data_IF_661765976876
#
_entry.id   IF_661765976876
#
_cell.length_a   1.000
_cell.length_b   1.000
_cell.length_c   1.000
_cell.angle_alpha   90.00
_cell.angle_beta   90.00
_cell.angle_gamma   90.00
#
_symmetry.space_group_name_H-M   'P 1'
#
loop_
_entity.id
_entity.type
_entity.pdbx_description
1 polymer ?
#
# COMPACT_ATOMS: atom_id res chain seq x y z
N UNK A 1 -14.81 22.93 -10.90
CA UNK A 1 -15.75 22.91 -9.44
C UNK A 1 -15.91 21.47 -9.04
N UNK A 2 -16.49 20.73 -9.22
CA UNK A 2 -16.57 19.64 -8.91
C UNK A 2 -15.07 19.10 -8.44
N UNK A 3 -14.35 18.88 -8.87
CA UNK A 3 -13.22 18.79 -8.64
C UNK A 3 -12.31 19.14 -7.05
N UNK A 4 -12.30 20.28 -7.59
CA UNK A 4 -11.88 20.76 -6.51
C UNK A 4 -12.43 20.68 -4.80
N UNK A 5 -13.89 20.48 -4.91
CA UNK A 5 -14.37 20.03 -3.80
C UNK A 5 -14.19 18.88 -3.61
N UNK A 6 -13.99 17.89 -4.18
CA UNK A 6 -13.72 16.30 -3.75
C UNK A 6 -12.53 16.52 -3.35
N UNK A 7 -11.28 17.13 -3.75
CA UNK A 7 -10.15 17.25 -2.95
C UNK A 7 -9.96 18.08 -1.99
N UNK A 8 -10.58 19.13 -1.72
CA UNK A 8 -10.93 19.82 -0.18
C UNK A 8 -11.49 18.91 0.67
N UNK A 9 -12.39 18.10 0.38
CA UNK A 9 -13.37 17.20 1.43
C UNK A 9 -12.16 16.18 1.86
N UNK A 10 -11.45 15.71 0.42
CA UNK A 10 -11.33 14.63 1.18
C UNK A 10 -9.60 14.91 1.97
N UNK A 11 -9.23 15.99 1.79
CA UNK A 11 -7.78 16.71 2.50
C UNK A 11 -8.84 16.63 4.34
N UNK A 12 -9.73 17.22 4.39
CA UNK A 12 -10.07 17.34 5.52
C UNK A 12 -10.86 15.96 6.23
N UNK A 13 -11.14 14.83 5.37
CA UNK A 13 -11.67 13.66 5.84
C UNK A 13 -10.56 12.82 6.55
N UNK A 14 -9.26 12.60 5.08
CA UNK A 14 -7.97 11.79 5.67
C UNK A 14 -6.64 12.46 6.30
N UNK A 15 -7.29 14.39 6.49
CA UNK A 15 -5.85 15.26 7.45
C UNK A 15 -4.92 15.29 6.44
N UNK A 16 -4.72 14.88 4.90
CA UNK A 16 -3.86 14.68 4.13
C UNK A 16 -3.36 16.39 3.46
N UNK A 17 -1.93 16.22 2.97
CA UNK A 17 -1.54 17.78 2.17
C UNK A 17 -1.93 17.51 1.11
N UNK A 18 -1.85 16.69 -0.10
CA UNK A 18 -2.24 16.56 -1.23
C UNK A 18 -2.97 15.26 -0.82
N UNK A 19 -4.01 15.93 -2.58
CA UNK A 19 -4.95 14.97 -2.99
C UNK A 19 -4.97 14.94 -4.34
N UNK A 20 -5.20 13.84 -4.95
CA UNK A 20 -4.99 13.97 -6.34
C UNK A 20 -6.75 12.93 -7.00
N UNK A 21 -7.81 13.48 -6.90
CA UNK A 21 -9.21 12.88 -7.41
C UNK A 21 -9.06 12.23 -9.46
N UNK A 22 -8.62 12.32 -9.95
CA UNK A 22 -8.18 12.00 -11.41
C UNK A 22 -8.30 10.19 -11.67
N UNK A 23 -7.53 9.59 -10.93
CA UNK A 23 -7.68 8.21 -10.99
C UNK A 23 -9.28 7.62 -11.50
N UNK A 24 -9.42 7.20 -12.32
CA UNK A 24 -10.65 6.46 -12.55
C UNK A 24 -10.68 5.29 -11.83
N UNK A 25 -9.67 4.53 -10.88
CA UNK A 25 -10.40 3.23 -10.61
C UNK A 25 -8.76 3.54 -9.63
N UNK A 26 -8.93 2.56 -8.39
CA UNK A 26 -7.97 2.34 -7.14
C UNK A 26 -6.65 1.66 -8.00
N UNK A 27 -6.75 0.56 -9.20
CA UNK A 27 -6.05 0.19 -9.80
C UNK A 27 -4.68 1.30 -10.82
N UNK A 28 -5.76 1.77 -11.25
CA UNK A 28 -5.26 3.11 -11.82
C UNK A 28 -4.52 4.56 -10.95
N UNK A 29 -5.16 4.44 -9.69
CA UNK A 29 -4.19 5.36 -8.29
C UNK A 29 -2.82 4.33 -8.20
N UNK A 30 -3.06 2.90 -8.29
CA UNK A 30 -2.05 2.29 -7.46
C UNK A 30 -0.90 2.18 -8.59
N UNK A 31 -1.27 2.75 -10.09
CA UNK A 31 -0.30 2.00 -10.84
C UNK A 31 -0.12 3.89 -11.06
N UNK A 32 -0.36 4.63 -11.10
CA UNK A 32 0.36 6.40 -11.17
C UNK A 32 0.92 6.22 -9.61
N UNK A 33 0.90 5.82 -8.28
CA UNK A 33 1.83 6.03 -7.70
C UNK A 33 2.98 4.53 -7.92
N UNK A 34 3.16 3.76 -8.43
CA UNK A 34 4.18 2.53 -8.91
C UNK A 34 5.12 3.18 -9.73
N UNK A 35 4.42 4.11 -10.81
CA UNK A 35 4.97 4.63 -11.95
C UNK A 35 5.77 6.05 -11.43
N UNK A 36 5.19 7.07 -10.49
CA UNK A 36 5.94 8.05 -10.19
C UNK A 36 7.00 7.93 -9.05
N UNK A 37 6.51 6.37 -8.39
CA UNK A 37 8.35 6.59 -7.05
C UNK A 37 9.02 5.15 -7.86
N UNK A 38 8.86 4.73 -9.10
CA UNK A 38 9.12 2.91 -9.58
C UNK A 38 9.84 3.40 -10.97
N UNK A 39 10.83 2.81 -11.37
CA UNK A 39 11.37 2.33 -12.55
C UNK A 39 11.19 0.71 -12.83
N UNK A 40 10.62 0.05 -13.62
CA UNK A 40 11.05 -1.04 -14.28
C UNK A 40 11.86 -1.79 -13.81
N UNK A 41 12.21 -3.02 -12.77
CA UNK A 41 12.54 -3.59 -12.51
C UNK A 41 13.04 -3.48 -11.05
N UNK A 42 12.64 -2.60 -10.45
CA UNK A 42 12.63 -2.17 -8.86
C UNK A 42 11.86 -2.94 -8.37
N UNK A 43 12.48 -3.14 -7.34
CA UNK A 43 11.66 -4.36 -5.87
C UNK A 43 10.60 -3.87 -5.51
N UNK A 44 9.74 -4.51 -5.37
CA UNK A 44 7.90 -4.37 -4.60
C UNK A 44 8.06 -5.51 -3.74
N UNK A 45 7.65 -4.86 -2.23
CA UNK A 45 6.96 -5.85 -1.16
C UNK A 45 5.70 -5.44 -0.88
N UNK A 46 4.62 -6.80 -1.50
CA UNK A 46 3.32 -6.68 -1.20
C UNK A 46 2.37 -7.77 -0.83
N UNK A 47 1.61 -7.73 -0.07
CA UNK A 47 0.89 -9.03 0.46
C UNK A 47 0.23 -10.22 -0.84
N UNK A 48 0.45 -10.97 -0.65
CA UNK A 48 0.50 -12.42 -1.39
C UNK A 48 -0.77 -12.51 -1.62
N UNK A 49 -1.06 -12.24 -2.43
CA UNK A 49 -2.76 -12.90 -3.57
C UNK A 49 -3.37 -13.90 -2.76
N UNK A 50 -3.15 -15.07 -2.29
CA UNK A 50 -3.68 -15.70 -1.89
C UNK A 50 -4.06 -15.99 -0.27
N UNK A 51 -3.69 -14.37 0.38
CA UNK A 51 -3.64 -14.52 1.54
C UNK A 51 -4.17 -12.81 1.52
N UNK A 52 -4.93 -12.96 0.85
CA UNK A 52 -6.20 -11.60 0.84
C UNK A 52 -5.43 -10.12 0.30
N UNK A 53 -4.30 -10.73 -0.45
CA UNK A 53 -3.60 -9.21 -0.98
C UNK A 53 -4.58 -8.97 -2.40
N UNK A 54 -4.14 -7.87 -3.30
CA UNK A 54 -4.31 -6.98 -4.49
C UNK A 54 -4.21 -7.38 -5.20
N UNK A 55 -4.61 -7.47 -6.21
CA UNK A 55 -4.04 -7.97 -8.15
C UNK A 55 -2.95 -7.07 -8.27
N UNK A 56 -3.27 -5.77 -8.36
CA UNK A 56 -1.87 -4.43 -8.42
C UNK A 56 -0.94 -4.27 -6.80
N UNK A 57 -0.79 -5.40 -5.96
CA UNK A 57 0.37 -5.49 -5.12
C UNK A 57 1.35 -6.54 -6.02
N UNK A 58 1.49 -6.65 -7.11
CA UNK A 58 2.54 -7.62 -7.38
C UNK A 58 1.68 -8.92 -8.00
N UNK A 59 1.03 -9.08 -8.45
CA UNK A 59 0.25 -10.75 -8.74
C UNK A 59 0.85 -10.63 -10.37
N UNK A 60 1.61 -12.32 -10.92
CA UNK A 60 1.98 -11.83 -12.30
C UNK A 60 1.11 -11.83 -13.26
N UNK A 61 -0.34 -11.68 -13.20
CA UNK A 61 -1.32 -11.36 -14.41
C UNK A 61 -1.49 -9.71 -14.15
N UNK A 62 -1.12 -9.41 -13.79
CA UNK A 62 -1.42 -7.75 -13.55
C UNK A 62 -0.17 -6.81 -13.74
N UNK A 63 0.02 -6.00 -14.46
CA UNK A 63 1.16 -4.98 -15.04
C UNK A 63 2.10 -4.71 -13.98
N UNK A 64 2.09 -4.48 -12.38
CA UNK A 64 2.43 -4.50 -11.23
C UNK A 64 3.83 -5.74 -11.17
N UNK A 65 3.22 -7.04 -11.79
CA UNK A 65 3.90 -8.02 -11.20
C UNK A 65 4.62 -8.35 -12.96
N UNK A 66 4.44 -7.81 -13.72
CA UNK A 66 5.16 -7.73 -15.13
C UNK A 66 6.47 -6.48 -15.36
N UNK A 67 6.32 -5.27 -14.39
CA UNK A 67 6.97 -4.45 -14.71
C UNK A 67 8.33 -4.44 -13.18
N UNK A 68 7.51 -5.16 -12.13
CA UNK A 68 8.38 -4.87 -10.96
C UNK A 68 8.85 -6.24 -10.24
N UNK A 69 9.95 -6.48 -9.74
CA UNK A 69 10.49 -7.49 -8.99
C UNK A 69 9.67 -7.76 -8.10
N UNK A 70 8.40 -8.61 -7.70
CA UNK A 70 8.03 -8.62 -6.36
C UNK A 70 8.24 -9.70 -5.45
N UNK A 71 8.41 -9.32 -3.83
CA UNK A 71 8.82 -10.17 -2.94
C UNK A 71 7.46 -9.85 -2.23
N UNK A 72 6.42 -10.96 -2.20
CA UNK A 72 5.18 -11.17 -1.43
C UNK A 72 5.57 -11.29 0.23
N UNK A 73 4.74 -11.20 0.93
CA UNK A 73 4.36 -11.38 2.13
C UNK A 73 3.42 -12.18 2.69
N UNK A 74 2.88 -12.61 3.47
CA UNK A 74 1.22 -13.23 3.73
C UNK A 74 0.80 -12.88 5.24
N UNK A 75 0.16 -14.13 5.77
CA UNK A 75 -0.23 -14.20 7.21
C UNK A 75 0.47 -15.71 7.90
N UNK A 76 0.07 -15.53 8.81
CA UNK A 76 0.89 -16.99 9.77
C UNK A 76 -0.45 -18.00 9.90
N UNK A 77 -0.31 -19.27 10.57
CA UNK A 77 -0.95 -20.19 10.30
C UNK A 77 -2.32 -19.58 11.39
N UNK A 78 -2.83 -18.82 12.04
CA UNK A 78 -3.95 -17.66 12.54
C UNK A 78 -4.60 -17.08 11.59
N UNK A 79 -4.19 -16.95 10.34
CA UNK A 79 -4.51 -15.56 8.86
C UNK A 79 -4.15 -14.24 9.93
N UNK A 80 -3.05 -14.36 10.55
CA UNK A 80 -2.82 -12.84 10.98
C UNK A 80 -1.35 -12.38 10.35
N UNK A 81 -1.22 -11.27 10.00
CA UNK A 81 0.12 -10.66 9.27
C UNK A 81 1.26 -10.43 10.90
N UNK A 82 2.06 -11.80 10.47
CA UNK A 82 3.33 -11.50 10.95
C UNK A 82 4.43 -10.45 10.69
N UNK A 83 4.08 -9.30 11.54
CA UNK A 83 5.38 -8.07 11.16
C UNK A 83 6.76 -8.63 11.09
N UNK A 84 7.45 -9.43 12.03
CA UNK A 84 8.28 -10.10 12.35
C UNK A 84 8.94 -10.70 11.29
N UNK A 85 8.40 -11.35 10.37
CA UNK A 85 8.59 -12.10 8.92
C UNK A 85 8.13 -10.85 8.02
N UNK A 86 7.36 -10.00 8.22
CA UNK A 86 7.36 -8.85 6.84
C UNK A 86 8.70 -8.31 7.31
N UNK A 87 9.32 -7.48 8.25
CA UNK A 87 10.28 -7.06 8.57
C UNK A 87 11.87 -8.26 7.78
N UNK A 88 11.80 -9.14 8.01
CA UNK A 88 13.07 -10.53 7.92
C UNK A 88 12.84 -10.57 6.47
N UNK A 89 11.57 -10.16 5.22
CA UNK A 89 11.56 -10.27 3.78
C UNK A 89 11.98 -9.15 3.46
N UNK A 90 11.40 -7.75 4.38
CA UNK A 90 12.19 -6.73 3.68
C UNK A 90 13.29 -6.20 4.04
N UNK A 91 14.51 -7.02 4.92
CA UNK A 91 15.63 -6.72 5.38
C UNK A 91 16.30 -7.97 4.31
N UNK A 92 15.79 -8.99 3.64
CA UNK A 92 16.66 -9.82 2.76
C UNK A 92 16.90 -9.48 1.32
N UNK A 93 15.35 -8.63 0.82
CA UNK A 93 14.84 -8.48 -0.34
C UNK A 93 15.18 -6.87 -0.60
N UNK A 94 15.48 -6.39 0.58
CA UNK A 94 16.00 -4.60 0.22
C UNK A 94 14.68 -4.07 -0.76
N UNK A 95 13.73 -3.87 -0.58
CA UNK A 95 12.47 -3.21 -1.62
C UNK A 95 12.39 -1.84 -1.65
N UNK A 96 12.69 -1.45 -2.74
CA UNK A 96 11.71 0.48 -3.05
C UNK A 96 11.10 0.55 -3.01
N UNK A 97 9.93 0.19 -2.87
CA UNK A 97 8.43 -0.02 -2.22
C UNK A 97 7.82 -1.13 -1.12
N UNK A 98 7.06 -0.73 -0.05
CA UNK A 98 6.38 -1.55 0.81
C UNK A 98 4.62 -1.10 0.44
N UNK A 99 3.88 -2.46 -0.45
CA UNK A 99 2.71 -1.75 -0.15
C UNK A 99 2.06 -2.50 0.95
N UNK A 100 1.74 -1.92 1.91
CA UNK A 100 0.76 -2.33 3.30
C UNK A 100 -1.19 -1.93 2.63
N UNK A 101 -1.78 -3.34 2.89
CA UNK A 101 -3.06 -3.02 2.84
C UNK A 101 -3.72 -4.02 1.67
N UNK A 102 -5.12 -4.89 1.73
CA UNK A 102 -5.55 -6.05 1.25
C UNK A 102 -7.16 -5.85 1.15
N UNK A 103 -7.08 -6.99 -0.04
CA UNK A 103 -8.91 -6.76 -0.36
C UNK A 103 -9.67 -7.53 0.47
N UNK A 104 -9.32 -8.77 0.91
CA UNK A 104 -9.90 -10.03 1.81
C UNK A 104 -8.91 -9.94 3.22
N UNK A 105 -8.58 -8.87 4.10
CA UNK A 105 -7.87 -9.65 5.43
C UNK A 105 -8.72 -8.75 5.83
N UNK A 106 -9.85 -9.43 7.17
CA UNK A 106 -11.04 -8.87 7.73
C UNK A 106 -9.80 -8.41 9.63
N UNK A 107 -8.59 -8.57 9.51
CA UNK A 107 -8.20 -8.18 10.81
C UNK A 107 -7.55 -6.85 10.50
N UNK A 108 -7.13 -5.95 11.92
CA UNK A 108 -6.66 -4.53 11.95
C UNK A 108 -5.28 -4.72 11.14
N UNK A 109 -4.95 -3.91 10.54
CA UNK A 109 -3.25 -3.56 9.44
C UNK A 109 -2.89 -2.76 10.84
N UNK A 110 -1.60 -2.79 11.33
CA UNK A 110 -0.57 -1.97 12.27
C UNK A 110 0.34 -1.20 10.98
N UNK A 111 -0.01 -0.26 10.80
CA UNK A 111 0.21 0.74 9.48
C UNK A 111 1.82 1.12 10.64
N UNK A 112 1.62 1.22 11.85
CA UNK A 112 2.77 2.20 12.49
C UNK A 112 4.02 1.22 12.27
N UNK A 113 3.49 -0.74 12.49
CA UNK A 113 4.71 -1.19 12.12
C UNK A 113 5.22 -1.09 10.89
N UNK A 114 3.86 -1.19 10.15
CA UNK A 114 4.86 -1.09 9.02
C UNK A 114 5.47 0.07 8.00
N UNK A 115 5.62 1.44 9.03
CA UNK A 115 6.37 2.51 8.69
C UNK A 115 7.66 2.04 9.54
N UNK A 116 7.48 1.62 10.43
CA UNK A 116 9.15 0.97 10.88
C UNK A 116 9.69 0.48 10.16
N UNK A 117 9.57 -0.72 9.81
CA UNK A 117 9.72 -1.81 8.68
C UNK A 117 10.39 -0.88 7.59
N UNK A 118 9.56 0.23 6.61
CA UNK A 118 10.06 0.81 5.93
C UNK A 118 11.33 1.74 5.96
N UNK A 119 11.02 2.34 7.03
CA UNK A 119 12.20 2.99 7.45
C UNK A 119 13.41 2.01 7.58
N UNK A 120 13.59 1.12 8.31
CA UNK A 120 14.62 0.02 8.65
C UNK A 120 15.42 -0.24 7.48
N UNK A 121 14.76 -0.22 6.36
CA UNK A 121 15.38 -0.42 4.98
C UNK A 121 15.39 0.52 3.95
N UNK A 122 14.93 1.76 4.18
CA UNK A 122 15.21 2.67 3.34
C UNK A 122 13.89 2.76 2.29
N UNK A 123 13.10 1.86 2.09
CA UNK A 123 11.89 2.40 1.33
C UNK A 123 10.77 3.04 1.45
N UNK A 124 9.88 3.45 0.47
CA UNK A 124 8.47 4.02 0.73
C UNK A 124 7.71 3.51 1.21
N UNK A 125 6.48 3.58 1.79
CA UNK A 125 5.20 3.56 2.06
C UNK A 125 4.10 3.32 1.23
N UNK A 126 3.63 2.55 0.84
CA UNK A 126 2.34 2.95 -0.03
C UNK A 126 1.09 2.24 1.34
N UNK A 127 -0.36 2.70 1.55
CA UNK A 127 -1.04 1.93 1.67
C UNK A 127 -2.26 2.04 0.77
N UNK A 128 -2.79 1.37 0.54
CA UNK A 128 -3.61 0.41 -0.26
C UNK A 128 -4.78 0.27 0.72
N UNK A 129 -6.03 1.61 1.00
CA UNK A 129 -6.92 1.45 1.94
C UNK A 129 -8.12 1.64 1.47
N UNK A 130 -8.12 1.29 0.23
CA UNK A 130 -9.44 1.00 -1.10
C UNK A 130 -10.46 0.36 0.06
N UNK A 131 -10.34 -0.98 0.57
CA UNK A 131 -11.67 -1.59 1.24
C UNK A 131 -11.61 -1.13 2.31
N UNK A 132 -10.75 -0.14 3.40
CA UNK A 132 -11.06 0.11 4.52
C UNK A 132 -10.71 1.14 5.02
N UNK A 133 -10.77 2.55 3.99
CA UNK A 133 -10.81 3.80 4.08
C UNK A 133 -11.85 4.42 5.10
N UNK A 134 -12.92 3.46 4.81
CA UNK A 134 -13.80 4.30 6.40
C UNK A 134 -13.28 4.13 7.83
N UNK A 135 -12.48 3.13 8.29
CA UNK A 135 -12.09 2.84 9.18
C UNK A 135 -10.85 3.54 9.70
N UNK A 136 -10.13 3.49 8.18
CA UNK A 136 -8.50 4.31 8.14
C UNK A 136 -9.03 5.98 8.58
N UNK A 137 -10.50 6.57 8.21
CA UNK A 137 -10.27 7.77 8.16
C UNK A 137 -10.46 8.34 10.09
N UNK A 138 -10.89 7.37 10.68
CA UNK A 138 -11.34 7.82 12.24
C UNK A 138 -9.63 7.26 13.25
N UNK A 139 -8.71 6.65 12.23
CA UNK A 139 -7.57 6.54 12.93
C UNK A 139 -6.30 7.21 12.78
N UNK A 140 -6.33 8.11 11.77
CA UNK A 140 -5.66 8.88 11.08
C UNK A 140 -3.84 7.96 11.32
N UNK A 141 -3.70 8.11 9.57
CA UNK A 141 -2.54 8.03 9.46
C UNK A 141 -1.67 8.97 9.40
N UNK A 142 -1.47 9.24 10.64
CA UNK A 142 -0.23 10.39 10.95
C UNK A 142 1.23 10.51 10.48
N UNK A 143 1.25 9.51 9.24
CA UNK A 143 2.46 9.31 9.26
C UNK A 143 3.12 9.57 7.78
N UNK A 144 4.13 10.32 7.16
CA UNK A 144 4.29 10.72 5.84
C UNK A 144 4.42 9.19 4.92
N UNK A 145 3.32 8.86 4.26
CA UNK A 145 2.58 7.69 3.92
C UNK A 145 2.01 7.87 2.55
N UNK A 146 2.07 7.77 1.49
CA UNK A 146 1.13 7.74 0.23
C UNK A 146 0.07 6.91 0.05
N UNK A 147 -1.12 7.35 0.57
CA UNK A 147 -2.26 6.65 0.29
C UNK A 147 -3.19 6.61 -0.81
N UNK A 148 -3.54 5.42 -1.19
CA UNK A 148 -4.48 5.37 -2.70
C UNK A 148 -5.74 4.76 -2.15
N UNK A 149 -6.67 5.01 -2.70
CA UNK A 149 -8.25 5.10 -2.41
C UNK A 149 -9.02 4.21 -3.54
#
# INVERSE_FOLDING_TARGET
MAENLAIERAKKLFGCEYVNVQPHSGAQANMAVQFAMLTPGDKVMGMNLDHGGHLTHGSPVNMSGKYFEITPYGVNEEGVIDYEEVRRIAKECRPKLIIAGASAYARIIDFKKFREIADEVGAYLMVDMAHIAGPVSYTHLTLPTICSV
#
